data_IF_569943692658
#
_entry.id   IF_569943692658
#
_cell.length_a   1.000
_cell.length_b   1.000
_cell.length_c   1.000
_cell.angle_alpha   90.00
_cell.angle_beta   90.00
_cell.angle_gamma   90.00
#
_symmetry.space_group_name_H-M   'P 1'
#
loop_
_entity.id
_entity.type
_entity.pdbx_description
1 polymer ?
#
# COMPACT_ATOMS: atom_id res chain seq x y z
N UNK A 1 14.51 32.03 11.71
CA UNK A 1 13.14 30.96 11.58
C UNK A 1 13.18 30.75 10.68
N UNK A 2 13.26 31.46 9.15
CA UNK A 2 12.68 30.96 7.95
C UNK A 2 13.92 30.25 7.06
N UNK A 3 15.03 30.14 7.54
CA UNK A 3 16.23 29.47 6.96
C UNK A 3 16.31 27.78 7.58
N UNK A 4 15.91 27.86 8.34
CA UNK A 4 15.60 26.18 8.88
C UNK A 4 14.35 25.31 8.31
N UNK A 5 13.14 26.13 7.89
CA UNK A 5 12.35 25.59 7.06
C UNK A 5 12.58 25.30 5.57
N UNK A 6 13.54 26.03 5.45
CA UNK A 6 13.57 26.21 4.09
C UNK A 6 14.35 24.77 3.83
N UNK A 7 15.88 24.84 4.93
CA UNK A 7 16.68 23.86 4.29
C UNK A 7 15.73 22.28 4.70
N UNK A 8 14.65 22.48 5.60
CA UNK A 8 14.05 21.41 5.89
C UNK A 8 13.76 20.44 4.85
N UNK A 9 12.88 21.41 3.95
CA UNK A 9 11.90 20.95 3.28
C UNK A 9 12.74 20.42 1.27
N UNK A 10 14.20 21.43 1.38
CA UNK A 10 15.22 20.76 0.69
C UNK A 10 15.53 19.54 0.77
N UNK A 11 16.08 19.26 2.35
CA UNK A 11 16.32 17.93 2.68
C UNK A 11 15.25 16.84 2.70
N UNK A 12 14.20 17.04 2.58
CA UNK A 12 13.14 16.13 2.75
C UNK A 12 12.87 16.21 0.99
N UNK A 13 12.94 17.09 0.24
CA UNK A 13 12.72 16.70 -0.86
C UNK A 13 14.14 15.93 -1.82
N UNK A 14 15.23 16.09 -1.35
CA UNK A 14 16.30 15.21 -1.80
C UNK A 14 16.44 13.59 -0.55
N UNK A 15 15.83 13.73 0.06
CA UNK A 15 15.73 12.54 0.87
C UNK A 15 14.70 11.50 0.53
N UNK A 16 13.74 11.42 -0.43
CA UNK A 16 12.83 11.11 -0.89
C UNK A 16 11.68 10.72 -0.02
N UNK A 17 10.84 9.40 -0.39
CA UNK A 17 9.82 9.40 0.32
C UNK A 17 9.83 9.01 1.82
N UNK A 18 8.94 9.86 3.03
CA UNK A 18 9.47 9.43 4.33
C UNK A 18 9.29 7.80 5.03
N UNK A 19 8.31 7.04 4.12
CA UNK A 19 8.66 6.10 4.04
C UNK A 19 9.43 5.40 3.57
N UNK A 20 10.79 5.47 2.95
CA UNK A 20 11.56 5.06 2.56
C UNK A 20 12.83 4.92 3.92
N UNK A 21 13.11 6.04 4.36
CA UNK A 21 13.38 6.58 5.78
C UNK A 21 13.26 5.48 6.84
N UNK A 22 12.22 4.61 6.79
CA UNK A 22 11.79 3.75 7.75
C UNK A 22 12.52 2.30 7.77
N UNK A 23 13.26 2.13 6.94
CA UNK A 23 13.54 0.88 6.35
C UNK A 23 12.44 -0.32 6.69
N UNK A 24 11.19 0.34 6.94
CA UNK A 24 10.14 -0.84 6.86
C UNK A 24 9.92 -1.53 5.48
N UNK A 25 9.79 -0.32 4.07
CA UNK A 25 9.19 -0.95 2.57
C UNK A 25 10.47 -2.18 2.19
N UNK A 26 11.90 -2.10 2.48
CA UNK A 26 12.89 -3.28 2.59
C UNK A 26 12.55 -3.92 3.37
N UNK A 27 12.12 -4.12 4.72
CA UNK A 27 11.58 -5.29 5.71
C UNK A 27 10.66 -5.87 5.34
N UNK A 28 9.35 -5.27 4.48
CA UNK A 28 8.17 -5.83 4.14
C UNK A 28 8.69 -6.72 2.57
N UNK A 29 9.52 -6.25 2.02
CA UNK A 29 9.72 -7.02 0.93
C UNK A 29 10.54 -8.11 1.20
N UNK A 30 11.47 -8.41 2.29
CA UNK A 30 12.12 -9.26 2.63
C UNK A 30 11.22 -10.28 3.30
N UNK A 31 10.39 -10.23 3.75
CA UNK A 31 9.10 -10.81 4.80
C UNK A 31 8.48 -11.45 3.68
N UNK A 32 7.69 -10.40 2.60
CA UNK A 32 7.11 -11.50 1.60
C UNK A 32 8.33 -12.26 0.62
N UNK A 33 10.03 -12.28 0.69
CA UNK A 33 10.16 -12.77 -0.07
C UNK A 33 10.58 -14.70 0.96
N UNK A 34 10.97 -13.99 2.50
CA UNK A 34 11.19 -15.30 3.23
C UNK A 34 9.77 -16.35 3.07
N UNK A 35 8.63 -15.85 2.88
CA UNK A 35 7.44 -16.27 2.85
C UNK A 35 7.27 -17.08 1.40
N UNK A 36 7.77 -16.58 0.40
CA UNK A 36 8.01 -17.60 -0.71
C UNK A 36 9.20 -18.81 -0.55
N UNK A 37 9.68 -18.92 0.29
CA UNK A 37 10.97 -19.74 0.23
C UNK A 37 10.22 -21.17 0.86
N UNK A 38 9.67 -21.65 -0.10
CA UNK A 38 9.04 -23.15 0.21
C UNK A 38 10.11 -24.80 0.52
N UNK A 39 11.14 -24.60 -0.24
CA UNK A 39 12.39 -25.10 -0.19
C UNK A 39 13.62 -24.85 0.07
N UNK A 40 14.43 -25.03 1.51
CA UNK A 40 15.35 -24.68 1.87
C UNK A 40 16.31 -25.26 1.23
N UNK A 41 16.47 -26.07 0.44
CA UNK A 41 18.10 -26.89 -0.14
C UNK A 41 17.57 -25.68 -1.51
N UNK A 42 16.87 -25.77 -2.28
CA UNK A 42 16.98 -24.87 -3.51
C UNK A 42 16.25 -23.07 -3.25
N UNK A 43 16.65 -22.50 -2.00
CA UNK A 43 16.10 -20.87 -2.42
C UNK A 43 16.07 -20.40 -3.22
N UNK A 44 16.96 -20.32 -3.93
CA UNK A 44 16.60 -19.57 -4.90
C UNK A 44 15.64 -19.54 -6.31
N UNK A 45 15.35 -21.02 -6.68
CA UNK A 45 14.04 -21.90 -7.42
C UNK A 45 12.78 -21.60 -6.26
N UNK A 46 12.73 -21.61 -5.18
CA UNK A 46 11.71 -21.54 -4.83
C UNK A 46 11.14 -20.21 -4.28
N UNK A 47 11.79 -18.95 -4.84
CA UNK A 47 11.25 -17.98 -4.83
C UNK A 47 10.70 -17.89 -6.84
N UNK A 48 11.59 -17.80 -7.26
CA UNK A 48 11.46 -17.58 -8.77
C UNK A 48 10.05 -18.26 -9.02
N UNK A 49 9.81 -19.52 -9.11
CA UNK A 49 8.77 -20.14 -9.34
C UNK A 49 7.66 -19.08 -8.44
N UNK A 50 7.06 -18.75 -7.74
CA UNK A 50 5.82 -18.26 -7.02
C UNK A 50 6.23 -16.55 -7.91
N UNK A 51 7.78 -15.91 -8.02
CA UNK A 51 7.63 -14.49 -8.48
C UNK A 51 7.43 -14.83 -9.67
N UNK A 52 7.66 -15.74 -10.40
CA UNK A 52 7.12 -15.64 -12.31
C UNK A 52 5.86 -15.76 -12.40
N UNK A 53 5.08 -16.59 -11.46
CA UNK A 53 3.74 -16.75 -11.25
C UNK A 53 2.95 -15.02 -11.08
N UNK A 54 3.64 -14.47 -10.21
CA UNK A 54 2.96 -13.16 -9.66
C UNK A 54 3.43 -12.43 -10.85
N UNK A 55 4.60 -12.64 -11.43
CA UNK A 55 4.48 -11.35 -12.86
C UNK A 55 3.54 -11.60 -13.68
N UNK A 56 3.28 -12.86 -14.18
CA UNK A 56 2.93 -13.49 -15.32
C UNK A 56 0.99 -12.90 -14.75
N UNK A 57 0.50 -13.18 -13.51
CA UNK A 57 -0.48 -12.85 -13.35
C UNK A 57 -0.92 -11.26 -13.38
N UNK A 58 0.12 -10.62 -12.94
CA UNK A 58 0.37 -9.40 -12.77
C UNK A 58 0.42 -8.61 -14.59
N UNK A 59 1.20 -8.61 -15.40
CA UNK A 59 0.74 -9.02 -17.26
C UNK A 59 -0.63 -8.97 -17.59
N UNK A 60 -1.35 -10.35 -16.88
CA UNK A 60 -1.88 -11.10 -17.70
C UNK A 60 -3.72 -9.78 -17.18
N UNK A 61 -3.45 -9.15 -16.16
CA UNK A 61 -4.12 -8.52 -15.50
C UNK A 61 -4.95 -7.35 -16.44
N UNK A 62 -3.67 -6.95 -17.07
CA UNK A 62 -4.19 -6.01 -18.00
C UNK A 62 -4.65 -6.06 -19.83
N UNK A 63 -4.60 -7.17 -20.04
CA UNK A 63 -5.94 -7.74 -20.96
C UNK A 63 -7.16 -8.15 -20.47
N UNK A 64 -7.65 -8.27 -19.16
CA UNK A 64 -8.98 -8.76 -18.50
C UNK A 64 -9.69 -7.27 -18.10
N UNK A 65 -10.91 -7.21 -18.04
CA UNK A 65 -11.77 -6.05 -17.72
C UNK A 65 -11.78 -5.78 -16.74
N UNK A 66 -12.11 -4.69 -16.24
CA UNK A 66 -11.93 -3.88 -15.28
C UNK A 66 -12.83 -4.48 -13.77
N UNK A 67 -14.37 -5.48 -14.04
CA UNK A 67 -14.55 -5.97 -13.08
C UNK A 67 -13.78 -7.20 -12.81
N UNK A 68 -13.07 -7.62 -13.05
CA UNK A 68 -12.56 -8.53 -13.06
C UNK A 68 -11.69 -8.94 -12.42
N UNK A 69 -11.64 -9.76 -10.71
CA UNK A 69 -10.76 -9.31 -9.63
C UNK A 69 -9.63 -10.10 -10.17
N UNK A 70 -8.64 -9.25 -10.36
CA UNK A 70 -7.13 -9.92 -10.12
C UNK A 70 -6.39 -9.27 -8.96
N UNK A 71 -4.92 -9.92 -9.18
CA UNK A 71 -4.25 -8.94 -7.20
C UNK A 71 -4.34 -7.81 -7.26
N UNK A 72 -4.17 -7.38 -8.45
CA UNK A 72 -4.04 -5.67 -8.37
C UNK A 72 -5.35 -4.66 -8.25
N UNK A 73 -6.67 -5.47 -8.68
CA UNK A 73 -7.91 -4.61 -8.14
C UNK A 73 -8.91 -5.37 -6.84
N UNK A 74 -8.24 -5.91 -6.35
CA UNK A 74 -8.91 -6.41 -5.05
C UNK A 74 -8.83 -5.02 -4.09
N UNK A 75 -10.09 -4.69 -3.91
CA UNK A 75 -10.63 -3.78 -3.02
C UNK A 75 -9.85 -4.05 -1.12
N UNK A 76 -9.13 -2.65 -0.78
CA UNK A 76 -8.10 -2.93 0.08
C UNK A 76 -8.90 -3.50 1.17
N UNK A 77 -8.25 -4.30 2.25
CA UNK A 77 -9.42 -4.80 3.84
C UNK A 77 -10.37 -3.48 4.31
N UNK A 78 -10.10 -2.37 3.86
CA UNK A 78 -10.96 -1.50 4.59
C UNK A 78 -11.89 -0.79 3.91
N UNK A 79 -11.79 -1.38 2.21
CA UNK A 79 -12.90 -0.37 1.17
C UNK A 79 -14.13 -1.38 1.93
N UNK A 80 -14.77 -1.26 2.88
CA UNK A 80 -16.44 -1.42 2.94
C UNK A 80 -16.73 -1.06 1.23
N UNK A 81 -17.29 -2.36 0.68
CA UNK A 81 -18.32 -1.94 -0.60
C UNK A 81 -19.70 -1.61 -0.32
N UNK A 82 -19.17 -0.69 -0.01
CA UNK A 82 -20.91 0.30 0.49
C UNK A 82 -21.24 0.91 -0.70
N UNK A 83 -22.09 1.05 -1.02
CA UNK A 83 -23.05 1.64 -2.13
C UNK A 83 -22.92 2.80 -2.39
N UNK A 84 -22.81 3.66 -3.16
CA UNK A 84 -21.99 5.03 -3.44
C UNK A 84 -22.88 6.15 -3.48
N UNK A 85 -23.92 5.60 -2.50
CA UNK A 85 -25.25 6.27 -1.50
C UNK A 85 -24.98 7.12 -0.62
N UNK A 86 -23.80 6.51 -0.11
CA UNK A 86 -23.70 7.01 1.64
C UNK A 86 -21.95 8.29 1.49
N UNK A 87 -21.69 8.51 0.36
CA UNK A 87 -20.39 9.80 0.70
C UNK A 87 -20.46 11.37 0.91
N UNK A 88 -21.80 11.22 0.45
CA UNK A 88 -22.00 12.36 0.88
C UNK A 88 -22.39 12.66 2.60
N UNK A 89 -22.73 11.74 3.16
CA UNK A 89 -22.78 11.99 4.50
C UNK A 89 -21.84 12.07 5.68
N UNK A 90 -20.61 11.52 4.88
CA UNK A 90 -19.19 11.48 5.85
C UNK A 90 -18.16 12.58 5.16
N UNK A 91 -18.65 14.07 5.33
CA UNK A 91 -17.82 14.99 5.56
C UNK A 91 -17.20 14.90 7.22
N UNK A 92 -15.97 14.73 7.13
CA UNK A 92 -15.67 15.30 8.35
C UNK A 92 -15.79 16.09 9.57
N UNK A 93 -16.10 17.06 8.62
CA UNK A 93 -16.16 18.79 8.81
C UNK A 93 -17.81 18.82 8.94
N UNK A 94 -18.79 17.74 9.40
CA UNK A 94 -20.16 17.90 9.26
C UNK A 94 -20.73 17.69 10.75
N UNK A 95 -19.92 17.29 11.10
CA UNK A 95 -20.70 16.81 12.91
C UNK A 95 -20.47 18.09 13.82
N UNK A 96 -21.60 18.44 14.31
CA UNK A 96 -21.67 19.11 15.23
C UNK A 96 -20.90 18.72 16.73
N UNK A 97 -19.74 19.39 16.92
CA UNK A 97 -19.39 19.07 18.38
C UNK A 97 -20.24 18.76 19.58
N UNK A 98 -20.52 17.51 19.78
CA UNK A 98 -21.61 17.42 20.89
C UNK A 98 -21.07 17.27 22.39
N UNK A 99 -21.20 18.45 23.11
CA UNK A 99 -20.94 19.43 23.99
C UNK A 99 -21.33 18.12 25.30
N UNK A 100 -20.15 17.63 26.21
CA UNK A 100 -20.77 16.73 27.28
C UNK A 100 -20.99 17.32 28.58
N UNK A 101 -22.30 16.98 28.83
CA UNK A 101 -22.53 17.55 30.39
C UNK A 101 -21.73 17.43 31.38
N UNK A 102 -21.33 18.26 32.33
CA UNK A 102 -20.90 18.51 33.06
C UNK A 102 -21.05 17.44 34.34
#
# INVERSE_FOLDING_TARGET
MAYLIVQLSYKTHMGGPVYCRWMYPFERFLYDLKKKVKNKTHVQTSIIEPYIIKKIGQFTSHYFERHILCKQNKPSRNDDLRSNNDRIQRSIFNNPVQAYPE
#
